data_IF_362323270616
#
_entry.id   IF_362323270616
#
_cell.length_a   1.000
_cell.length_b   1.000
_cell.length_c   1.000
_cell.angle_alpha   90.00
_cell.angle_beta   90.00
_cell.angle_gamma   90.00
#
_symmetry.space_group_name_H-M   'P 1'
#
loop_
_entity.id
_entity.type
_entity.pdbx_description
1 polymer ?
#
# COMPACT_ATOMS: atom_id res chain seq x y z
N UNK A 1 0.74 5.25 9.94
CA UNK A 1 1.19 4.30 10.19
C UNK A 1 2.03 3.61 11.87
N UNK A 2 0.38 2.38 11.90
CA UNK A 2 0.98 1.86 13.64
C UNK A 2 2.06 0.84 13.58
N UNK A 3 3.30 0.92 14.00
CA UNK A 3 4.06 0.10 13.95
C UNK A 3 4.39 -0.68 14.91
N UNK A 4 3.09 -0.58 15.97
CA UNK A 4 3.30 -1.59 16.75
C UNK A 4 2.89 -2.96 15.99
N UNK A 5 2.25 -3.37 14.97
CA UNK A 5 2.05 -4.15 13.96
C UNK A 5 3.48 -5.29 14.22
N UNK A 6 4.15 -4.22 14.06
CA UNK A 6 5.85 -5.21 14.02
C UNK A 6 6.26 -5.23 15.16
N UNK A 7 6.31 -4.42 16.01
CA UNK A 7 7.39 -4.01 17.58
C UNK A 7 6.64 -5.29 18.39
N UNK A 8 4.91 -5.87 18.53
CA UNK A 8 4.30 -6.61 18.65
C UNK A 8 4.49 -8.07 18.56
N UNK A 9 4.92 -8.62 17.21
CA UNK A 9 5.41 -9.66 16.30
C UNK A 9 6.91 -10.22 16.30
N UNK A 10 7.50 -8.94 15.60
CA UNK A 10 9.50 -9.25 15.36
C UNK A 10 9.45 -8.82 16.15
N UNK A 11 10.10 -9.79 17.19
CA UNK A 11 11.00 -9.79 18.03
C UNK A 11 12.78 -9.85 17.70
N UNK A 12 13.44 -9.73 18.76
CA UNK A 12 15.03 -10.19 18.63
C UNK A 12 14.88 -11.10 19.94
N UNK A 13 16.24 -11.58 20.06
CA UNK A 13 17.42 -11.84 19.17
C UNK A 13 17.31 -12.62 17.78
N UNK A 14 16.20 -13.21 17.39
CA UNK A 14 16.47 -14.04 16.56
C UNK A 14 15.41 -13.65 15.63
N UNK A 15 14.51 -12.93 15.39
CA UNK A 15 13.74 -12.37 15.11
C UNK A 15 13.36 -13.18 13.37
N UNK A 16 12.22 -14.19 14.04
CA UNK A 16 11.93 -15.46 13.05
C UNK A 16 11.03 -14.52 11.76
N UNK A 17 11.58 -15.07 10.79
CA UNK A 17 11.53 -14.68 10.17
C UNK A 17 9.84 -14.65 9.41
N UNK A 18 9.15 -15.56 9.55
CA UNK A 18 7.77 -16.20 9.57
C UNK A 18 6.54 -14.96 10.44
N UNK A 19 7.46 -14.45 11.47
CA UNK A 19 6.25 -13.37 12.00
C UNK A 19 7.21 -12.44 11.68
N UNK A 20 7.84 -11.99 11.20
CA UNK A 20 8.50 -10.54 10.97
C UNK A 20 8.08 -10.31 9.56
N UNK A 21 8.46 -11.33 8.45
CA UNK A 21 8.29 -10.68 7.59
C UNK A 21 6.39 -10.86 7.20
N UNK A 22 5.06 -11.37 7.73
CA UNK A 22 3.60 -11.77 7.48
C UNK A 22 3.47 -10.07 8.48
N UNK A 23 4.05 -9.66 9.93
CA UNK A 23 3.87 -8.20 10.27
C UNK A 23 4.60 -7.33 9.24
N UNK A 24 5.19 -7.54 8.40
CA UNK A 24 6.02 -6.50 7.56
C UNK A 24 4.66 -6.26 6.65
N UNK A 25 4.66 -7.45 5.54
CA UNK A 25 2.80 -7.04 5.25
C UNK A 25 2.15 -6.84 5.05
N UNK A 26 1.56 -7.13 6.50
CA UNK A 26 0.62 -6.15 6.96
C UNK A 26 0.57 -4.58 6.97
N UNK A 27 2.10 -4.11 7.41
CA UNK A 27 2.18 -2.55 7.17
C UNK A 27 2.13 -2.36 6.06
N UNK A 28 3.17 -2.74 5.01
CA UNK A 28 4.28 -2.11 3.91
C UNK A 28 2.92 -2.30 2.90
N UNK A 29 2.04 -3.67 3.01
CA UNK A 29 1.09 -3.75 1.28
C UNK A 29 0.07 -2.72 0.96
N UNK A 30 -0.54 -2.18 2.36
CA UNK A 30 -1.07 -1.46 1.91
C UNK A 30 -0.55 0.09 0.93
N UNK A 31 0.56 0.80 1.18
CA UNK A 31 1.17 0.88 0.71
C UNK A 31 2.33 0.72 -0.53
N UNK A 32 2.20 -0.48 -0.89
CA UNK A 32 2.79 -0.74 -2.12
C UNK A 32 3.77 -0.13 -3.14
N UNK A 33 2.34 0.42 -3.74
CA UNK A 33 2.59 1.68 -4.91
C UNK A 33 3.82 2.19 -5.29
N UNK A 34 3.62 3.00 -3.56
CA UNK A 34 4.26 4.07 -3.12
C UNK A 34 5.68 3.70 -2.79
N UNK A 35 5.99 2.51 -2.16
CA UNK A 35 7.39 2.23 -1.48
C UNK A 35 8.34 1.28 -2.86
N UNK A 36 7.38 0.90 -3.90
CA UNK A 36 8.36 0.05 -4.96
C UNK A 36 8.27 1.71 -6.15
N UNK A 37 7.83 3.04 -5.55
CA UNK A 37 8.48 3.94 -6.78
C UNK A 37 9.81 4.62 -6.03
N UNK A 38 10.35 3.88 -7.19
CA UNK A 38 12.52 3.95 -6.92
C UNK A 38 12.28 5.55 -7.18
N UNK A 39 11.72 6.32 -7.81
CA UNK A 39 11.69 8.08 -7.57
C UNK A 39 11.69 8.66 -6.20
N UNK A 40 10.94 8.16 -5.47
CA UNK A 40 10.16 8.70 -4.13
C UNK A 40 11.45 7.90 -3.48
N UNK A 41 11.58 8.88 -1.97
CA UNK A 41 11.99 8.59 -0.94
C UNK A 41 11.24 7.70 0.20
N UNK A 42 10.11 7.37 -0.20
CA UNK A 42 8.79 6.46 0.52
C UNK A 42 9.90 5.44 1.48
N UNK A 43 10.24 4.44 0.71
CA UNK A 43 10.55 3.10 0.80
C UNK A 43 11.92 3.53 2.27
N UNK A 44 12.78 4.67 1.92
CA UNK A 44 14.04 4.62 2.94
C UNK A 44 13.29 5.17 4.44
N UNK A 45 12.44 6.32 3.93
CA UNK A 45 11.59 6.43 4.98
C UNK A 45 10.90 5.96 6.14
N UNK A 46 10.03 5.19 5.44
CA UNK A 46 9.59 3.94 5.79
C UNK A 46 10.77 2.82 6.95
N UNK A 47 11.52 2.45 6.16
CA UNK A 47 12.71 1.39 7.13
C UNK A 47 13.28 2.09 7.68
N UNK A 48 13.73 3.74 7.72
CA UNK A 48 13.95 4.66 9.19
C UNK A 48 13.49 4.45 10.33
N UNK A 49 11.83 4.41 10.13
CA UNK A 49 10.64 4.90 10.76
C UNK A 49 10.61 3.52 11.40
N UNK A 50 10.94 2.53 10.99
CA UNK A 50 10.73 1.12 11.32
C UNK A 50 12.07 0.38 12.04
N UNK A 51 13.39 1.02 12.26
CA UNK A 51 14.32 0.62 12.97
C UNK A 51 14.43 1.65 13.31
N UNK A 52 14.32 2.63 13.40
CA UNK A 52 13.94 3.57 14.67
C UNK A 52 13.33 3.25 16.18
N UNK A 53 12.16 2.86 15.72
CA UNK A 53 11.05 2.43 16.84
C UNK A 53 11.02 0.96 17.50
N UNK A 54 11.13 0.16 16.23
CA UNK A 54 11.32 -1.24 16.36
C UNK A 54 12.90 -2.11 17.09
N UNK A 55 13.65 -1.04 17.06
CA UNK A 55 15.12 -1.08 17.45
C UNK A 55 15.84 -2.22 16.74
N UNK A 56 15.49 -2.34 15.30
CA UNK A 56 15.51 -3.58 14.23
C UNK A 56 17.18 -3.24 13.75
N UNK A 57 17.55 -3.95 13.93
CA UNK A 57 19.14 -3.63 13.14
C UNK A 57 18.59 -3.54 11.48
N UNK A 58 20.02 -3.43 10.93
CA UNK A 58 19.40 -2.26 9.62
C UNK A 58 19.65 -3.75 8.27
N UNK A 59 18.96 -3.75 7.71
CA UNK A 59 19.01 -4.70 6.61
C UNK A 59 18.48 -6.13 6.87
N UNK A 60 17.56 -6.42 8.18
CA UNK A 60 16.99 -7.59 8.67
C UNK A 60 15.62 -8.04 8.19
N UNK A 61 14.74 -6.69 7.42
CA UNK A 61 13.56 -7.00 6.62
C UNK A 61 14.32 -7.90 5.07
N UNK A 62 14.97 -7.36 4.76
CA UNK A 62 16.08 -7.51 3.43
C UNK A 62 16.55 -8.79 3.22
N UNK A 63 17.13 -8.96 4.45
CA UNK A 63 17.74 -10.08 4.16
C UNK A 63 16.15 -11.86 5.07
N UNK A 64 15.89 -11.42 5.64
CA UNK A 64 14.86 -12.20 6.26
C UNK A 64 13.33 -12.41 5.59
N UNK A 65 12.87 -11.70 4.33
CA UNK A 65 11.89 -11.24 3.80
C UNK A 65 12.17 -11.39 2.14
N UNK A 66 12.72 -12.41 1.43
CA UNK A 66 12.45 -12.82 0.31
C UNK A 66 11.21 -14.38 -0.20
N UNK A 67 10.54 -14.11 -0.96
CA UNK A 67 10.02 -14.99 -1.16
C UNK A 67 9.48 -15.60 -2.87
N UNK A 68 10.59 -14.39 -3.52
CA UNK A 68 11.03 -14.73 -5.12
C UNK A 68 11.96 -14.01 -5.74
N UNK A 69 11.68 -13.85 -7.06
CA UNK A 69 13.04 -12.86 -7.35
C UNK A 69 12.37 -11.49 -7.59
N UNK A 70 10.94 -11.23 -7.41
CA UNK A 70 10.11 -10.05 -7.71
C UNK A 70 9.52 -9.48 -6.02
N UNK A 71 11.27 -10.52 -5.32
CA UNK A 71 11.15 -9.33 -3.60
C UNK A 71 10.41 -10.11 -2.78
N UNK A 72 9.14 -9.34 -2.15
CA UNK A 72 7.82 -9.39 -1.09
C UNK A 72 6.63 -9.69 -1.72
N UNK A 73 5.86 -10.79 -2.17
CA UNK A 73 4.57 -10.47 -2.44
C UNK A 73 3.40 -9.78 -1.53
N UNK A 74 2.88 -8.97 -2.25
CA UNK A 74 1.60 -8.70 -1.24
C UNK A 74 0.31 -9.47 -1.56
N UNK A 75 -0.25 -10.15 -0.53
CA UNK A 75 -1.39 -10.83 -0.56
C UNK A 75 -2.57 -9.88 -1.46
N UNK A 76 -3.62 -10.11 -1.92
CA UNK A 76 -4.33 -9.61 -3.15
C UNK A 76 -5.38 -8.97 -2.16
N UNK A 77 -4.97 -7.63 -2.24
CA UNK A 77 -6.17 -6.91 -1.09
C UNK A 77 -8.01 -7.21 -1.54
N UNK A 78 -8.24 -7.47 -0.27
CA UNK A 78 -9.96 -7.69 -0.37
C UNK A 78 -10.14 -6.14 -1.15
N UNK A 79 -11.24 -6.18 -1.84
CA UNK A 79 -12.11 -5.16 -2.24
C UNK A 79 -12.04 -4.06 -1.21
N UNK A 80 -11.55 -2.85 -1.02
CA UNK A 80 -11.82 -1.85 -0.44
C UNK A 80 -13.19 -1.21 -0.02
N UNK A 81 -13.35 -2.16 1.32
CA UNK A 81 -14.94 -1.10 1.55
C UNK A 81 -14.74 -0.44 2.04
N UNK A 82 -15.26 0.48 0.57
CA UNK A 82 -15.28 1.94 1.07
C UNK A 82 -16.16 2.35 2.27
N UNK A 83 -16.37 2.97 3.50
CA UNK A 83 -16.91 3.18 4.45
C UNK A 83 -18.13 4.59 4.20
N UNK A 84 -19.28 3.84 3.17
CA UNK A 84 -19.98 4.69 2.73
C UNK A 84 -20.72 5.03 3.92
N UNK A 85 -20.72 6.10 4.62
CA UNK A 85 -21.56 6.17 5.78
C UNK A 85 -23.17 6.30 5.16
N UNK A 86 -24.12 5.41 5.55
CA UNK A 86 -25.57 5.38 4.84
C UNK A 86 -26.00 6.59 4.47
N UNK A 87 -27.03 5.93 3.34
CA UNK A 87 -28.84 5.99 3.61
C UNK A 87 -29.15 5.19 2.76
N UNK A 88 -30.07 4.15 3.19
CA UNK A 88 -31.06 3.75 2.83
C UNK A 88 -31.78 4.18 1.36
N UNK A 89 -32.24 3.67 -0.13
CA UNK A 89 -32.92 4.25 -0.79
C UNK A 89 -33.00 3.33 -2.04
N UNK A 90 -33.86 1.73 -1.75
CA UNK A 90 -34.17 1.00 -2.76
C UNK A 90 -34.65 1.96 -4.03
N UNK A 91 -34.36 1.42 -5.26
CA UNK A 91 -34.89 1.36 -6.23
C UNK A 91 -34.05 0.69 -7.49
N UNK A 92 -34.15 -0.24 -7.69
CA UNK A 92 -33.86 -1.13 -9.23
C UNK A 92 -34.86 -0.46 -9.94
N UNK A 93 -33.90 0.29 -10.63
CA UNK A 93 -34.31 0.36 -12.25
C UNK A 93 -33.34 0.54 -13.41
N UNK A 94 -33.22 -0.30 -13.94
CA UNK A 94 -32.70 -0.39 -15.68
C UNK A 94 -33.17 1.10 -15.89
N UNK A 95 -31.90 1.52 -17.13
CA UNK A 95 -31.84 2.13 -18.46
C UNK A 95 -30.68 2.86 -19.03
N UNK A 96 -30.00 2.66 -19.77
CA UNK A 96 -29.76 3.67 -20.79
C UNK A 96 -28.87 4.59 -20.93
N UNK A 97 -27.57 4.34 -21.75
CA UNK A 97 -26.81 4.89 -22.43
C UNK A 97 -26.65 6.55 -22.19
N UNK A 98 -25.08 7.03 -23.19
CA UNK A 98 -24.93 7.81 -22.78
C UNK A 98 -24.34 9.06 -21.66
N UNK A 99 -22.91 9.23 -21.25
CA UNK A 99 -21.82 10.34 -22.19
C UNK A 99 -21.08 10.27 -22.62
N UNK A 100 -20.85 9.84 -24.03
CA UNK A 100 -19.44 10.16 -24.62
C UNK A 100 -19.10 11.46 -24.95
N UNK A 101 -17.83 12.40 -24.85
CA UNK A 101 -17.74 13.62 -25.61
C UNK A 101 -17.55 14.86 -24.57
N UNK A 102 -16.59 15.44 -23.91
CA UNK A 102 -15.51 16.12 -23.19
C UNK A 102 -14.03 16.21 -23.99
N UNK A 103 -13.76 16.37 -25.06
CA UNK A 103 -12.55 16.73 -25.22
C UNK A 103 -12.09 17.13 -27.03
N UNK A 104 -12.74 18.68 -27.09
CA UNK A 104 -11.98 19.93 -27.60
C UNK A 104 -12.11 21.02 -27.15
N UNK A 105 -12.36 20.67 -26.39
CA UNK A 105 -12.81 22.78 -26.22
C UNK A 105 -10.97 23.49 -25.51
N UNK A 106 -9.89 22.06 -25.35
CA UNK A 106 -8.82 23.31 -25.43
C UNK A 106 -7.88 23.23 -27.03
N UNK A 107 -7.94 22.99 -27.84
CA UNK A 107 -7.52 23.88 -29.00
C UNK A 107 -7.83 25.07 -28.99
N UNK A 108 -8.69 25.76 -29.10
CA UNK A 108 -9.18 27.07 -29.08
C UNK A 108 -7.82 28.00 -28.26
N UNK A 109 -7.45 27.60 -27.19
CA UNK A 109 -6.80 28.66 -26.35
C UNK A 109 -5.04 28.96 -27.31
N UNK A 110 -4.59 27.89 -28.09
CA UNK A 110 -3.42 28.26 -28.41
C UNK A 110 -3.12 28.70 -29.79
N UNK A 111 -4.34 29.91 -30.29
CA UNK A 111 -3.93 30.35 -31.34
C UNK A 111 -4.61 31.84 -31.34
N UNK A 112 -4.43 32.37 -30.16
CA UNK A 112 -4.18 33.91 -30.18
C UNK A 112 -3.41 34.70 -29.52
#
# INVERSE_FOLDING_TARGET
MNYTILTSKCKGPQYPANLCCAAFKELACPFADQLNDETSDCASTMFSYINLYGKYPPGLFASECREGKEGLACPATPPESSDGNASAGFTSQTLASLTLLICPMVLMFLHT
#
